data_IF_857092262508
#
_entry.id   IF_857092262508
#
_cell.length_a   1.000
_cell.length_b   1.000
_cell.length_c   1.000
_cell.angle_alpha   90.00
_cell.angle_beta   90.00
_cell.angle_gamma   90.00
#
_symmetry.space_group_name_H-M   'P 1'
#
loop_
_entity.id
_entity.type
_entity.pdbx_description
1 polymer ?
#
# COMPACT_ATOMS: atom_id res chain seq x y z
N UNK A 1 16.44 -12.57 15.69
CA UNK A 1 15.59 -11.84 16.30
C UNK A 1 14.78 -11.86 15.71
N UNK A 2 13.56 -12.50 15.89
CA UNK A 2 12.32 -12.40 15.38
C UNK A 2 11.95 -11.16 16.28
N UNK A 3 11.13 -10.24 15.52
CA UNK A 3 10.88 -9.06 16.39
C UNK A 3 9.64 -9.21 17.18
N UNK A 4 9.64 -7.99 18.24
CA UNK A 4 8.57 -7.74 18.97
C UNK A 4 7.88 -6.27 18.09
N UNK A 5 6.80 -6.90 16.95
CA UNK A 5 6.40 -5.96 16.14
C UNK A 5 5.98 -6.30 14.64
N UNK A 6 6.05 -7.43 14.30
CA UNK A 6 5.31 -7.83 13.06
C UNK A 6 4.25 -8.55 13.37
N UNK A 7 2.88 -8.15 12.62
CA UNK A 7 1.47 -8.68 12.61
C UNK A 7 1.80 -9.66 11.17
N UNK A 8 2.38 -10.87 11.32
CA UNK A 8 2.26 -12.12 9.94
C UNK A 8 0.84 -11.75 9.05
N UNK A 9 -0.11 -11.78 10.11
CA UNK A 9 -1.07 -11.77 9.55
C UNK A 9 -1.76 -10.69 8.60
N UNK A 10 -1.31 -9.37 8.82
CA UNK A 10 -1.37 -8.20 8.11
C UNK A 10 -0.48 -8.41 7.07
N UNK A 11 0.45 -8.76 6.96
CA UNK A 11 1.66 -9.19 5.99
C UNK A 11 1.29 -9.81 5.15
N UNK A 12 -0.09 -11.03 5.42
CA UNK A 12 -0.61 -12.38 4.89
C UNK A 12 -1.74 -11.22 3.82
N UNK A 13 -2.34 -10.65 4.85
CA UNK A 13 -3.55 -9.87 4.06
C UNK A 13 -2.62 -9.22 2.60
N UNK A 14 -1.79 -8.51 2.96
CA UNK A 14 -1.14 -7.32 1.90
C UNK A 14 -1.01 -8.27 0.64
N UNK A 15 -0.31 -9.72 0.62
CA UNK A 15 -0.33 -10.58 -0.04
C UNK A 15 -1.49 -10.72 -1.02
N UNK A 16 -2.21 -11.32 -0.77
CA UNK A 16 -3.85 -11.17 -0.88
C UNK A 16 -4.58 -10.12 -2.01
N UNK A 17 -4.22 -9.11 -0.83
CA UNK A 17 -4.36 -7.74 -2.02
C UNK A 17 -3.68 -7.39 -3.01
N UNK A 18 -2.40 -7.65 -3.47
CA UNK A 18 -1.87 -7.73 -3.99
C UNK A 18 -1.91 -8.53 -5.39
N UNK A 19 -2.17 -9.71 -5.07
CA UNK A 19 -2.81 -10.48 -6.27
C UNK A 19 -4.26 -10.40 -6.47
N UNK A 20 -5.15 -9.59 -5.87
CA UNK A 20 -6.20 -9.29 -6.13
C UNK A 20 -6.17 -8.10 -7.63
N UNK A 21 -4.95 -6.58 -7.26
CA UNK A 21 -5.00 -6.15 -8.26
C UNK A 21 -4.38 -6.30 -9.47
N UNK A 22 -3.52 -8.19 -9.60
CA UNK A 22 -2.97 -8.51 -10.65
C UNK A 22 -4.37 -9.03 -11.34
N UNK A 23 -5.53 -9.72 -11.08
CA UNK A 23 -6.28 -10.12 -11.54
C UNK A 23 -7.83 -9.26 -11.28
N UNK A 24 -7.30 -7.93 -11.24
CA UNK A 24 -8.27 -7.01 -11.31
C UNK A 24 -7.72 -6.29 -13.19
N UNK A 25 -6.45 -6.39 -13.39
CA UNK A 25 -5.57 -5.90 -14.31
C UNK A 25 -5.67 -7.01 -15.61
N UNK A 26 -5.89 -8.00 -15.15
CA UNK A 26 -5.79 -9.28 -16.04
C UNK A 26 -7.52 -9.83 -16.28
N UNK A 27 -8.74 -9.14 -15.65
CA UNK A 27 -9.81 -9.94 -16.09
C UNK A 27 -11.03 -9.36 -17.45
N UNK A 28 -10.31 -8.17 -18.18
CA UNK A 28 -11.08 -7.93 -19.17
C UNK A 28 -9.85 -8.37 -20.42
N UNK A 29 -9.19 -9.38 -19.85
CA UNK A 29 -8.91 -10.47 -21.34
C UNK A 29 -8.60 -11.52 -20.85
N UNK A 30 -9.74 -12.00 -19.94
CA UNK A 30 -9.48 -13.45 -19.76
C UNK A 30 -11.10 -13.99 -20.37
N UNK A 31 -11.40 -14.70 -21.50
CA UNK A 31 -11.88 -15.17 -21.88
C UNK A 31 -12.95 -16.27 -21.70
N UNK A 32 -14.47 -15.92 -21.36
CA UNK A 32 -15.45 -16.83 -20.67
C UNK A 32 -15.29 -16.94 -19.31
N UNK A 33 -15.01 -15.96 -18.66
CA UNK A 33 -14.78 -15.50 -16.98
C UNK A 33 -16.42 -15.45 -16.62
N UNK A 34 -16.68 -16.35 -15.49
CA UNK A 34 -18.30 -16.46 -15.09
C UNK A 34 -18.37 -14.69 -14.58
N UNK A 35 -19.69 -13.94 -14.69
CA UNK A 35 -19.92 -12.49 -14.27
C UNK A 35 -19.66 -12.10 -13.10
N UNK A 36 -20.36 -13.47 -12.42
CA UNK A 36 -20.38 -12.92 -10.55
C UNK A 36 -18.32 -12.98 -10.27
N UNK A 37 -17.64 -13.82 -11.24
CA UNK A 37 -15.92 -13.67 -10.81
C UNK A 37 -15.68 -12.53 -11.16
N UNK A 38 -15.79 -12.13 -12.58
CA UNK A 38 -15.96 -10.56 -13.04
C UNK A 38 -15.82 -9.55 -12.09
N UNK A 39 -17.63 -9.60 -12.13
CA UNK A 39 -17.61 -8.55 -11.02
C UNK A 39 -17.08 -8.13 -9.53
N UNK A 40 -16.18 -9.44 -9.06
CA UNK A 40 -15.93 -9.74 -7.86
C UNK A 40 -14.05 -9.06 -8.08
N UNK A 41 -13.57 -9.33 -9.31
CA UNK A 41 -12.20 -9.13 -9.69
C UNK A 41 -12.41 -7.13 -10.25
N UNK A 42 -13.32 -7.01 -10.57
CA UNK A 42 -13.38 -5.58 -11.16
C UNK A 42 -13.74 -4.64 -10.16
N UNK A 43 -13.38 -5.41 -8.60
CA UNK A 43 -13.66 -4.55 -7.36
C UNK A 43 -12.01 -4.33 -6.69
N UNK A 44 -10.97 -5.08 -7.66
CA UNK A 44 -9.38 -5.45 -7.51
C UNK A 44 -8.79 -4.09 -6.85
N UNK A 45 -9.20 -3.02 -7.23
CA UNK A 45 -8.90 -1.50 -6.85
C UNK A 45 -8.80 -1.16 -5.66
N UNK A 46 -10.14 -1.32 -5.03
CA UNK A 46 -10.26 -1.43 -3.54
C UNK A 46 -9.15 -1.73 -3.01
N UNK A 47 -8.40 -2.57 -3.54
CA UNK A 47 -7.31 -2.98 -2.45
C UNK A 47 -5.91 -2.05 -2.37
N UNK A 48 -5.97 -1.39 -3.18
CA UNK A 48 -4.64 -0.05 -2.51
C UNK A 48 -5.40 1.04 -1.51
N UNK A 49 -6.86 1.30 -1.10
CA UNK A 49 -7.29 1.67 0.06
C UNK A 49 -7.01 1.02 1.04
N UNK A 50 -7.22 -0.66 1.15
CA UNK A 50 -6.34 -1.38 2.16
C UNK A 50 -5.06 -1.04 2.47
N UNK A 51 -4.35 -1.19 1.51
CA UNK A 51 -2.69 -0.72 1.37
C UNK A 51 -2.45 0.54 2.15
N UNK A 52 -3.35 1.69 1.90
CA UNK A 52 -2.88 2.85 2.74
C UNK A 52 -3.43 2.84 3.75
N UNK A 53 -4.25 2.57 4.41
CA UNK A 53 -4.82 2.03 5.82
C UNK A 53 -3.79 1.87 6.53
N UNK A 54 -3.49 0.44 5.64
CA UNK A 54 -2.31 -0.45 6.52
C UNK A 54 -1.07 -0.14 6.57
N UNK A 55 -0.47 0.75 5.89
CA UNK A 55 0.49 1.65 5.96
C UNK A 55 0.76 2.66 6.72
N UNK A 56 -0.37 3.18 6.78
CA UNK A 56 -0.75 4.30 8.63
C UNK A 56 -0.74 3.39 9.39
N UNK A 57 -1.16 2.25 9.55
CA UNK A 57 -1.44 1.45 10.74
C UNK A 57 0.45 0.86 11.23
N UNK A 58 0.94 0.26 10.05
CA UNK A 58 2.47 -0.10 10.38
C UNK A 58 3.11 1.29 10.26
N UNK A 59 3.29 2.31 9.92
CA UNK A 59 3.99 2.61 10.03
C UNK A 59 3.89 3.39 11.61
N UNK A 60 2.42 3.46 12.41
CA UNK A 60 2.40 4.10 13.32
C UNK A 60 3.11 2.87 14.45
N UNK A 61 2.85 1.29 14.41
CA UNK A 61 3.33 0.65 15.01
C UNK A 61 4.86 0.63 15.06
N UNK A 62 5.55 0.50 13.49
CA UNK A 62 7.12 0.27 13.90
C UNK A 62 7.88 1.99 14.13
N UNK A 63 7.48 2.60 14.08
CA UNK A 63 8.17 4.30 13.97
C UNK A 63 7.80 5.11 14.68
N UNK A 64 5.86 5.28 15.01
CA UNK A 64 5.40 6.01 15.79
C UNK A 64 6.36 6.84 17.31
N UNK A 65 6.74 5.90 18.21
CA UNK A 65 7.49 6.21 19.20
C UNK A 65 9.00 6.07 18.83
N UNK A 66 9.56 6.04 18.20
CA UNK A 66 10.90 6.66 17.86
C UNK A 66 10.62 7.83 17.11
N UNK A 67 9.75 8.32 16.13
CA UNK A 67 9.77 9.93 15.87
C UNK A 67 9.24 10.64 17.03
N UNK A 68 8.01 10.23 18.24
CA UNK A 68 7.41 11.17 19.08
C UNK A 68 8.79 10.89 20.26
N UNK A 69 9.87 10.49 20.57
CA UNK A 69 10.66 10.55 21.69
C UNK A 69 12.14 11.17 21.21
N UNK A 70 12.53 10.75 19.32
CA UNK A 70 13.46 11.48 18.95
C UNK A 70 13.54 13.07 18.26
N UNK A 71 12.16 13.04 17.81
CA UNK A 71 11.95 14.49 17.32
C UNK A 71 12.70 14.65 16.41
N UNK A 72 12.16 15.62 15.26
CA UNK A 72 13.48 15.94 13.84
C UNK A 72 14.95 15.14 13.47
N UNK A 73 15.26 15.04 14.59
CA UNK A 73 16.81 14.73 15.02
C UNK A 73 16.61 13.13 13.82
N UNK A 74 15.26 12.05 14.33
CA UNK A 74 15.29 11.37 13.44
C UNK A 74 14.37 10.41 12.45
N UNK A 75 14.03 11.87 11.72
CA UNK A 75 13.75 12.11 10.40
C UNK A 75 13.72 11.80 9.28
N UNK A 76 15.23 12.24 9.26
CA UNK A 76 16.22 11.96 7.94
C UNK A 76 16.50 10.30 7.78
N UNK A 77 16.58 9.45 9.06
CA UNK A 77 16.67 7.95 9.13
C UNK A 77 15.56 7.29 8.34
N UNK A 78 14.07 8.14 9.25
CA UNK A 78 12.86 7.61 8.94
C UNK A 78 12.32 7.65 7.14
N UNK A 79 12.49 8.29 6.62
CA UNK A 79 12.77 9.20 5.14
C UNK A 79 13.44 8.01 4.48
N UNK A 80 15.04 8.00 4.79
CA UNK A 80 15.68 7.17 3.73
C UNK A 80 15.04 5.58 4.09
N UNK A 81 14.77 5.18 5.11
CA UNK A 81 13.97 3.89 5.78
C UNK A 81 12.92 3.43 4.49
N UNK A 82 12.18 4.73 4.27
CA UNK A 82 10.90 4.81 3.05
C UNK A 82 11.62 4.56 2.01
N UNK A 83 12.47 6.02 1.49
CA UNK A 83 12.65 5.59 0.19
C UNK A 83 13.67 4.61 -0.20
N UNK A 84 14.34 3.70 0.70
CA UNK A 84 14.67 2.35 0.74
C UNK A 84 13.62 1.27 0.65
N UNK A 85 13.06 1.50 0.75
CA UNK A 85 11.38 0.30 0.51
C UNK A 85 10.95 0.93 -0.82
N UNK A 86 10.65 2.21 -1.52
CA UNK A 86 9.67 1.98 -2.35
C UNK A 86 10.97 2.76 -3.96
N UNK A 87 11.66 3.38 -3.37
CA UNK A 87 12.44 3.43 -4.37
C UNK A 87 13.07 2.43 -5.65
N UNK A 88 13.84 2.14 -5.13
CA UNK A 88 14.99 0.87 -5.51
C UNK A 88 14.04 0.61 -6.65
N UNK A 89 13.13 -0.69 -6.57
CA UNK A 89 12.13 -0.90 -6.89
C UNK A 89 11.42 -0.41 -8.46
N UNK A 90 10.76 0.98 -7.71
CA UNK A 90 10.53 1.58 -9.19
C UNK A 90 11.08 1.92 -9.67
N UNK A 91 12.82 2.58 -9.29
CA UNK A 91 13.31 3.10 -10.92
C UNK A 91 13.89 1.95 -11.19
N UNK A 92 14.04 0.43 -10.94
CA UNK A 92 14.06 -0.53 -11.40
C UNK A 92 12.59 -0.96 -12.54
N UNK A 93 11.54 -0.99 -12.88
CA UNK A 93 10.67 -0.94 -13.28
C UNK A 93 10.19 0.11 -14.03
N UNK A 94 10.77 1.47 -13.86
CA UNK A 94 10.94 2.49 -14.87
C UNK A 94 11.86 2.13 -15.77
N UNK A 95 13.12 1.72 -15.67
CA UNK A 95 14.05 1.46 -16.97
C UNK A 95 13.32 0.28 -17.55
N UNK A 96 12.32 -0.74 -17.06
CA UNK A 96 12.05 -1.51 -17.39
C UNK A 96 11.07 -1.12 -18.60
N UNK A 97 10.15 -0.08 -18.06
CA UNK A 97 9.55 0.83 -18.88
C UNK A 97 10.06 1.54 -20.09
N UNK A 98 11.35 2.32 -19.67
CA UNK A 98 12.02 2.73 -20.70
C UNK A 98 12.51 1.68 -21.68
N UNK A 99 13.07 0.58 -21.45
CA UNK A 99 13.41 -0.19 -22.41
C UNK A 99 12.65 -0.81 -23.64
N UNK A 100 10.98 -1.18 -23.06
CA UNK A 100 10.01 -1.20 -23.92
C UNK A 100 9.45 -0.06 -25.03
N UNK A 101 9.81 1.15 -24.32
CA UNK A 101 9.94 2.52 -24.80
C UNK A 101 10.72 2.50 -26.61
N UNK A 102 12.08 1.47 -25.50
CA UNK A 102 13.17 1.98 -26.75
C UNK A 102 12.51 0.60 -27.47
N UNK A 103 12.15 -0.25 -27.49
CA UNK A 103 11.94 -1.43 -28.32
C UNK A 103 10.04 -1.25 -29.15
N UNK A 104 9.51 -0.73 -28.74
CA UNK A 104 7.98 0.00 -29.43
C UNK A 104 8.64 0.80 -30.68
N UNK A 105 9.60 1.83 -29.81
CA UNK A 105 10.25 2.71 -31.09
C UNK A 105 11.31 2.27 -32.03
N UNK A 106 11.86 1.36 -32.26
CA UNK A 106 12.94 0.70 -32.90
C UNK A 106 11.91 -0.66 -33.78
N UNK A 107 10.57 -0.60 -33.52
CA UNK A 107 9.67 -1.55 -34.36
C UNK A 107 8.80 -0.59 -34.78
N UNK A 108 9.08 0.31 -34.90
CA UNK A 108 8.24 1.92 -35.87
C UNK A 108 6.81 1.67 -35.30
N UNK A 109 6.78 1.43 -33.47
CA UNK A 109 5.70 1.34 -33.41
C UNK A 109 4.98 2.85 -32.11
N UNK A 110 4.28 3.54 -32.27
CA UNK A 110 3.77 4.24 -31.66
C UNK A 110 3.83 4.02 -30.18
N UNK A 111 4.31 4.79 -28.87
CA UNK A 111 4.14 4.45 -27.74
C UNK A 111 3.74 5.22 -26.54
N UNK A 112 2.61 5.68 -26.88
CA UNK A 112 1.51 7.51 -26.20
C UNK A 112 2.11 6.67 -24.86
N UNK A 113 1.76 5.38 -23.83
CA UNK A 113 1.48 5.44 -22.78
C UNK A 113 3.21 5.59 -21.85
N UNK A 114 4.22 6.00 -22.69
CA UNK A 114 5.61 6.29 -22.54
C UNK A 114 6.07 8.06 -22.31
N UNK A 115 5.10 8.41 -22.46
CA UNK A 115 5.33 10.50 -22.61
C UNK A 115 7.02 10.20 -21.84
N UNK A 116 7.69 10.93 -22.59
CA UNK A 116 9.14 11.49 -22.09
C UNK A 116 9.20 12.41 -21.37
N UNK A 117 8.39 13.37 -21.46
CA UNK A 117 7.78 14.94 -20.25
C UNK A 117 7.40 14.32 -19.48
N UNK A 118 6.92 13.33 -19.29
CA UNK A 118 6.20 12.76 -17.33
C UNK A 118 7.84 12.03 -16.76
N UNK A 119 8.52 11.57 -17.28
CA UNK A 119 9.46 10.88 -16.49
C UNK A 119 9.94 11.64 -15.27
N UNK A 120 10.38 12.98 -15.77
CA UNK A 120 10.86 13.41 -14.31
C UNK A 120 10.03 13.23 -13.12
N UNK A 121 8.86 13.45 -13.18
CA UNK A 121 7.80 13.11 -12.13
C UNK A 121 7.75 12.24 -11.84
N UNK A 122 7.71 11.04 -13.03
CA UNK A 122 8.00 9.81 -12.44
C UNK A 122 8.96 8.82 -11.58
N UNK A 123 10.21 9.40 -11.97
CA UNK A 123 11.64 9.29 -11.23
C UNK A 123 11.51 10.37 -9.65
N UNK A 124 11.08 11.14 -9.95
CA UNK A 124 10.58 11.79 -8.58
C UNK A 124 9.34 11.08 -7.65
N UNK A 125 8.53 10.45 -8.20
CA UNK A 125 7.58 10.09 -7.34
C UNK A 125 6.20 10.93 -7.17
N UNK A 126 6.07 11.86 -8.29
CA UNK A 126 5.21 12.92 -7.75
C UNK A 126 4.30 13.44 -8.94
N UNK A 127 4.41 12.19 -9.46
CA UNK A 127 3.29 11.85 -11.07
C UNK A 127 1.60 11.80 -10.39
N UNK A 128 1.55 11.40 -9.09
CA UNK A 128 0.11 11.67 -8.68
C UNK A 128 -0.28 13.00 -7.70
N UNK A 129 0.49 13.65 -8.01
CA UNK A 129 0.50 15.13 -7.06
C UNK A 129 -0.69 16.33 -7.88
N UNK A 130 -1.24 15.78 -8.75
CA UNK A 130 -2.04 16.24 -9.71
C UNK A 130 -1.07 17.47 -10.77
N UNK A 131 -0.01 16.95 -10.98
CA UNK A 131 0.63 17.93 -12.05
C UNK A 131 0.23 17.16 -13.58
N UNK A 132 0.51 15.92 -13.33
CA UNK A 132 0.33 14.60 -14.47
C UNK A 132 -0.85 14.27 -14.88
N UNK A 133 -1.33 14.14 -16.05
CA UNK A 133 -2.56 13.32 -16.55
C UNK A 133 -2.26 13.12 -18.39
N UNK A 134 -2.76 12.16 -18.38
CA UNK A 134 -2.90 10.74 -17.57
C UNK A 134 -1.78 10.31 -17.20
N UNK A 135 -2.26 9.32 -16.45
CA UNK A 135 -1.18 8.11 -15.37
C UNK A 135 -0.44 7.67 -16.52
N UNK A 136 0.66 7.18 -16.73
CA UNK A 136 1.68 6.57 -17.94
C UNK A 136 2.91 6.03 -17.08
N UNK A 137 3.63 5.55 -18.01
CA UNK A 137 4.36 4.99 -17.63
C UNK A 137 4.05 3.12 -17.20
N UNK A 138 3.91 2.96 -15.52
CA UNK A 138 4.12 2.46 -14.69
C UNK A 138 2.60 2.65 -14.27
N UNK A 139 1.32 2.41 -14.40
CA UNK A 139 0.28 2.97 -14.01
C UNK A 139 0.29 2.59 -12.33
N UNK A 140 0.21 1.53 -11.75
CA UNK A 140 -0.05 1.17 -10.67
C UNK A 140 1.04 2.00 -9.33
N UNK A 141 2.18 2.86 -10.09
CA UNK A 141 3.15 3.45 -9.15
C UNK A 141 2.34 4.91 -8.81
N UNK A 142 0.97 5.18 -9.20
CA UNK A 142 0.58 6.29 -8.75
C UNK A 142 0.35 6.59 -7.23
N UNK A 143 0.20 5.26 -7.02
CA UNK A 143 -0.30 4.94 -5.17
C UNK A 143 0.96 4.86 -4.84
N UNK A 144 2.00 4.70 -4.66
CA UNK A 144 3.58 4.75 -4.16
C UNK A 144 4.05 6.47 -4.15
N UNK A 145 3.39 6.70 -5.50
CA UNK A 145 3.39 8.48 -5.79
C UNK A 145 2.65 8.76 -4.60
N UNK A 146 1.65 9.07 -4.16
CA UNK A 146 0.64 9.20 -2.84
C UNK A 146 1.46 9.05 -1.66
N UNK A 147 1.68 7.59 -1.47
CA UNK A 147 2.36 7.31 -0.34
C UNK A 147 3.63 8.00 -0.01
N UNK A 148 4.71 8.14 -1.00
CA UNK A 148 5.83 9.44 -0.73
C UNK A 148 5.16 10.90 0.09
N UNK A 149 3.92 11.12 -0.53
CA UNK A 149 3.49 12.55 0.48
C UNK A 149 3.30 12.08 1.88
N UNK A 150 2.19 10.70 2.18
CA UNK A 150 2.19 10.25 3.59
C UNK A 150 3.27 10.47 3.99
N UNK A 151 4.43 9.84 3.59
CA UNK A 151 5.46 9.73 4.53
C UNK A 151 6.38 10.96 4.48
N UNK A 152 6.31 11.79 3.88
CA UNK A 152 6.70 13.18 4.06
C UNK A 152 5.67 13.91 5.50
N UNK A 153 4.72 13.99 5.25
CA UNK A 153 4.27 14.23 6.64
C UNK A 153 3.98 13.85 7.63
N UNK A 154 4.29 12.29 7.68
CA UNK A 154 3.79 11.62 8.89
C UNK A 154 4.66 11.65 9.91
N UNK A 155 6.06 12.08 10.26
CA UNK A 155 6.42 13.10 10.88
C UNK A 155 5.78 13.98 11.68
N UNK A 156 5.58 15.00 11.23
CA UNK A 156 5.04 15.91 11.24
C UNK A 156 3.39 15.34 12.55
N UNK A 157 2.85 14.85 12.01
CA UNK A 157 1.66 14.10 11.86
C UNK A 157 1.56 13.55 14.33
N UNK A 158 2.96 13.10 13.28
CA UNK A 158 2.31 11.94 14.40
C UNK A 158 3.81 12.58 15.82
N UNK A 159 4.76 13.90 15.73
CA UNK A 159 5.35 14.56 16.65
C UNK A 159 3.59 15.36 17.04
N UNK A 160 2.93 15.90 16.49
CA UNK A 160 1.97 16.93 17.33
C UNK A 160 0.77 16.21 17.37
N UNK A 161 0.75 15.17 17.18
CA UNK A 161 -0.60 14.23 17.51
C UNK A 161 -0.47 12.99 18.06
N UNK A 162 -0.41 13.07 19.80
CA UNK A 162 -0.28 11.86 20.67
C UNK A 162 -1.83 11.17 20.53
N UNK A 163 -2.10 10.23 19.72
CA UNK A 163 -3.50 9.35 19.87
C UNK A 163 -3.42 8.47 20.95
N UNK A 164 -2.32 7.98 21.70
CA UNK A 164 -2.38 7.22 23.24
C UNK A 164 -3.02 7.88 24.15
N UNK A 165 -3.25 9.03 24.37
CA UNK A 165 -3.79 9.56 25.43
C UNK A 165 -5.20 10.07 25.14
N UNK A 166 -5.76 10.22 24.20
CA UNK A 166 -7.16 10.77 23.79
C UNK A 166 -8.21 9.45 24.43
N UNK A 167 -9.08 9.85 24.78
CA UNK A 167 -10.44 8.92 24.84
C UNK A 167 -11.17 8.36 23.86
N UNK A 168 -11.14 6.83 24.25
CA UNK A 168 -12.12 6.38 22.92
C UNK A 168 -13.05 6.96 21.64
N UNK A 169 -14.05 7.55 22.42
CA UNK A 169 -14.60 8.23 21.75
C UNK A 169 -14.60 9.43 20.58
N UNK A 170 -13.34 10.13 21.19
CA UNK A 170 -12.61 11.00 20.47
C UNK A 170 -11.47 10.20 19.08
N UNK A 171 -11.52 8.77 19.60
CA UNK A 171 -10.41 8.40 18.36
C UNK A 171 -11.68 7.83 17.18
N UNK A 172 -12.51 7.35 18.15
CA UNK A 172 -13.73 7.07 16.67
C UNK A 172 -14.34 7.86 16.05
N UNK A 173 -14.45 9.03 17.09
CA UNK A 173 -15.03 10.32 16.38
C UNK A 173 -13.92 11.03 14.94
N UNK A 174 -12.61 11.26 15.62
CA UNK A 174 -12.21 11.65 14.44
C UNK A 174 -11.77 10.17 13.12
N UNK A 175 -11.60 9.80 13.32
CA UNK A 175 -11.75 8.67 12.56
C UNK A 175 -12.88 8.29 11.55
N UNK A 176 -14.06 8.68 12.16
CA UNK A 176 -15.62 8.99 11.13
C UNK A 176 -15.03 10.56 10.83
N UNK A 177 -14.91 11.74 11.00
CA UNK A 177 -14.56 12.70 10.52
C UNK A 177 -13.32 12.29 9.06
N UNK A 178 -12.29 11.14 9.64
CA UNK A 178 -11.72 11.01 8.33
C UNK A 178 -12.47 10.54 6.85
N UNK A 179 -13.21 9.85 7.70
CA UNK A 179 -13.71 9.03 6.53
C UNK A 179 -14.87 10.21 6.25
N UNK A 180 -15.62 10.68 6.48
CA UNK A 180 -16.53 11.60 5.75
C UNK A 180 -15.86 12.76 5.32
N UNK A 181 -14.82 13.53 5.48
CA UNK A 181 -13.90 13.67 4.66
C UNK A 181 -13.19 13.33 3.44
N UNK A 182 -13.38 12.03 3.02
CA UNK A 182 -12.71 11.46 2.62
C UNK A 182 -14.01 11.35 1.42
N UNK A 183 -15.04 10.67 1.86
CA UNK A 183 -16.35 10.50 0.98
C UNK A 183 -16.74 12.05 0.62
N UNK A 184 -16.82 13.23 1.81
CA UNK A 184 -17.08 14.48 0.93
C UNK A 184 -16.07 14.58 -0.42
N UNK A 185 -14.57 14.48 0.02
CA UNK A 185 -13.80 15.05 -1.01
C UNK A 185 -14.35 14.44 -2.54
N UNK A 186 -14.86 12.98 -2.85
CA UNK A 186 -15.17 12.42 -3.91
C UNK A 186 -16.56 13.11 -4.40
N UNK A 187 -17.32 13.52 -3.68
CA UNK A 187 -18.80 14.29 -3.75
C UNK A 187 -18.20 15.45 -4.57
N UNK A 188 -17.42 16.19 -3.89
CA UNK A 188 -17.37 17.53 -4.35
C UNK A 188 -16.53 17.37 -5.73
N UNK A 189 -15.86 16.37 -6.08
CA UNK A 189 -14.79 16.33 -6.91
C UNK A 189 -16.41 15.12 -8.27
N UNK A 190 -17.22 14.80 -7.81
CA UNK A 190 -18.08 14.40 -8.90
C UNK A 190 -18.02 13.29 -9.10
N UNK A 191 -17.22 12.37 -8.35
CA UNK A 191 -16.70 10.95 -8.49
C UNK A 191 -17.30 10.15 -7.54
N UNK A 192 -17.84 9.01 -8.34
CA UNK A 192 -18.96 7.64 -7.23
C UNK A 192 -18.29 6.71 -7.05
N UNK A 193 -16.93 6.61 -7.56
CA UNK A 193 -15.72 5.36 -7.04
C UNK A 193 -14.85 5.89 -6.58
N UNK A 194 -13.80 5.12 -5.59
CA UNK A 194 -13.21 5.13 -5.25
C UNK A 194 -11.80 4.98 -6.28
N UNK A 195 -12.06 4.55 -7.65
CA UNK A 195 -11.21 4.36 -7.97
C UNK A 195 -11.37 5.35 -9.46
N UNK A 196 -12.23 6.71 -9.38
CA UNK A 196 -12.25 7.41 -10.29
C UNK A 196 -11.15 8.68 -10.12
N UNK A 197 -10.93 9.88 -10.71
CA UNK A 197 -9.93 10.80 -10.40
C UNK A 197 -8.81 10.74 -9.83
N UNK A 198 -8.28 9.95 -9.94
CA UNK A 198 -6.80 9.59 -9.43
C UNK A 198 -5.72 10.52 -9.26
N UNK A 199 -5.48 11.21 -10.89
CA UNK A 199 -4.56 12.35 -10.31
C UNK A 199 -4.54 13.68 -9.83
N UNK A 200 -6.47 13.70 -9.37
CA UNK A 200 -6.51 15.08 -8.57
C UNK A 200 -6.55 14.44 -6.68
N UNK A 201 -7.53 13.08 -6.90
CA UNK A 201 -7.80 12.74 -5.38
C UNK A 201 -6.83 11.56 -4.86
N UNK A 202 -6.26 11.52 -5.84
CA UNK A 202 -4.66 9.63 -5.20
C UNK A 202 -4.48 10.60 -3.68
N UNK A 203 -3.40 11.61 -3.98
CA UNK A 203 -3.03 12.06 -2.46
C UNK A 203 -3.96 12.50 -1.53
N UNK A 204 -5.55 13.02 -1.71
CA UNK A 204 -6.31 12.91 -0.74
C UNK A 204 -6.52 11.93 -0.06
N UNK A 205 -6.94 11.16 -0.80
CA UNK A 205 -7.80 9.24 -0.63
C UNK A 205 -6.27 8.49 0.29
N UNK A 206 -5.15 8.73 -0.09
CA UNK A 206 -4.00 8.19 0.62
C UNK A 206 -4.18 9.27 1.92
N UNK A 207 -3.81 10.05 2.11
CA UNK A 207 -3.65 10.67 3.59
C UNK A 207 -4.71 10.45 4.39
N UNK A 208 -5.58 10.93 3.84
CA UNK A 208 -7.23 10.44 4.53
C UNK A 208 -7.08 9.42 5.15
N UNK A 209 -6.75 8.22 4.62
CA UNK A 209 -6.97 6.62 5.02
C UNK A 209 -5.78 6.28 5.25
N UNK A 210 -4.71 7.10 5.22
CA UNK A 210 -2.84 6.63 6.03
C UNK A 210 -3.35 7.34 7.65
N UNK A 211 -3.98 8.36 7.68
CA UNK A 211 -4.27 8.96 9.13
C UNK A 211 -5.65 8.05 9.81
N UNK A 212 -6.72 7.66 8.91
CA UNK A 212 -7.17 6.69 9.92
C UNK A 212 -6.69 5.24 9.97
N UNK A 213 -5.93 4.91 9.34
CA UNK A 213 -4.63 3.97 9.55
C UNK A 213 -3.73 4.15 11.30
N UNK A 214 -3.20 4.90 11.03
CA UNK A 214 -2.71 5.68 12.21
C UNK A 214 -3.57 6.13 13.45
N UNK A 215 -4.57 6.15 13.48
CA UNK A 215 -5.64 6.21 14.45
C UNK A 215 -6.00 5.05 14.86
N UNK A 216 -6.45 3.73 14.11
CA UNK A 216 -6.46 2.49 14.04
C UNK A 216 -5.48 1.66 15.06
N UNK A 217 -4.25 2.12 14.52
CA UNK A 217 -3.02 1.40 15.59
C UNK A 217 -3.31 1.94 17.17
N UNK A 218 -3.84 3.47 17.01
CA UNK A 218 -4.23 3.61 19.04
C UNK A 218 -5.13 3.14 19.36
N UNK A 219 -6.45 2.48 18.92
CA UNK A 219 -7.84 2.06 19.23
C UNK A 219 -6.82 0.67 19.26
N UNK A 220 -6.26 0.07 18.62
CA UNK A 220 -5.63 -1.38 18.67
C UNK A 220 -4.70 -1.29 19.65
N UNK A 221 -3.96 -0.73 20.42
CA UNK A 221 -3.08 -0.83 21.17
C UNK A 221 -4.05 -0.60 22.58
N UNK A 222 -5.28 -0.29 22.70
CA UNK A 222 -6.36 -0.21 23.95
C UNK A 222 -7.10 -1.48 23.55
N UNK A 223 -7.52 -1.99 22.53
CA UNK A 223 -8.50 -2.60 22.49
C UNK A 223 -7.90 -4.56 22.43
N UNK A 224 -8.02 -5.29 23.49
CA UNK A 224 -7.65 -6.53 23.33
C UNK A 224 -8.67 -7.40 23.82
N UNK A 225 -9.86 -6.89 23.75
CA UNK A 225 -11.08 -7.97 24.33
C UNK A 225 -11.41 -8.80 22.99
N UNK A 226 -12.18 -9.83 23.00
CA UNK A 226 -13.27 -10.17 22.13
C UNK A 226 -13.98 -9.81 21.26
N UNK A 227 -14.78 -8.55 21.93
CA UNK A 227 -16.00 -7.85 22.14
C UNK A 227 -15.67 -7.22 20.93
N UNK A 228 -14.32 -6.42 21.16
CA UNK A 228 -13.59 -5.51 19.93
C UNK A 228 -13.65 -6.31 18.68
N UNK A 229 -13.06 -7.34 18.36
CA UNK A 229 -12.78 -8.33 17.21
C UNK A 229 -14.10 -8.65 17.10
N UNK A 230 -15.15 -8.81 17.90
CA UNK A 230 -16.84 -8.75 16.93
C UNK A 230 -17.06 -7.62 16.45
N UNK A 231 -17.19 -7.40 17.07
CA UNK A 231 -17.83 -5.54 16.60
C UNK A 231 -16.79 -4.73 15.16
N UNK A 232 -15.43 -5.07 15.49
CA UNK A 232 -14.94 -4.80 14.32
C UNK A 232 -15.08 -5.82 12.47
N UNK A 233 -15.34 -6.79 12.88
CA UNK A 233 -15.80 -7.83 12.41
C UNK A 233 -17.63 -7.51 11.63
N UNK A 234 -18.41 -7.41 12.43
CA UNK A 234 -19.60 -7.12 12.46
C UNK A 234 -19.59 -5.54 11.65
N UNK A 235 -18.86 -4.54 12.40
CA UNK A 235 -18.92 -3.24 11.65
C UNK A 235 -18.32 -3.39 9.98
N UNK A 236 -17.41 -4.11 9.49
CA UNK A 236 -16.58 -4.19 8.44
C UNK A 236 -17.79 -5.43 7.34
N UNK A 237 -18.48 -6.28 8.06
CA UNK A 237 -19.92 -6.47 7.38
C UNK A 237 -20.75 -5.76 6.87
N UNK A 238 -21.21 -4.98 7.75
CA UNK A 238 -22.34 -3.78 7.52
C UNK A 238 -22.21 -3.55 6.55
N UNK A 239 -21.17 -2.04 6.70
CA UNK A 239 -21.12 -1.62 5.25
C UNK A 239 -20.36 -2.19 4.49
N UNK A 240 -19.77 -3.29 4.18
CA UNK A 240 -19.77 -4.20 3.14
C UNK A 240 -21.02 -4.58 2.83
N UNK A 241 -21.91 -5.01 3.00
CA UNK A 241 -23.20 -5.14 3.22
C UNK A 241 -23.98 -3.79 2.39
N UNK A 242 -24.21 -2.83 2.72
CA UNK A 242 -24.79 -1.82 2.78
C UNK A 242 -23.97 -0.99 1.71
N UNK A 243 -22.84 -1.56 1.21
CA UNK A 243 -22.32 -0.81 -0.10
C UNK A 243 -23.25 -2.33 -1.40
N UNK A 244 -23.11 -3.62 -0.69
CA UNK A 244 -24.00 -3.95 -1.76
C UNK A 244 -25.34 -3.76 -2.21
N UNK A 245 -25.98 -3.04 -1.54
CA UNK A 245 -27.23 -2.85 -1.29
C UNK A 245 -27.18 -1.32 -2.14
N UNK A 246 -26.23 -0.50 -2.48
CA UNK A 246 -26.53 0.59 -3.05
C UNK A 246 -25.78 1.67 -2.05
N UNK A 247 -25.41 1.34 -1.31
CA UNK A 247 -24.81 2.88 -0.48
C UNK A 247 -23.19 3.39 -0.88
N UNK A 248 -23.34 4.93 -0.65
CA UNK A 248 -21.62 5.07 -1.63
C UNK A 248 -20.75 4.46 -1.40
N UNK A 249 -19.84 4.01 -2.40
CA UNK A 249 -18.78 3.22 -2.10
C UNK A 249 -17.66 4.58 -1.53
N UNK A 250 -17.40 5.51 -1.50
CA UNK A 250 -16.42 6.27 -1.11
C UNK A 250 -16.46 6.58 0.56
N UNK A 251 -17.59 6.25 1.09
CA UNK A 251 -18.08 5.97 2.53
C UNK A 251 -17.58 4.74 3.07
N UNK A 252 -18.82 3.45 2.44
CA UNK A 252 -18.85 2.30 2.91
C UNK A 252 -17.65 1.88 2.70
N UNK A 253 -17.02 1.87 1.81
CA UNK A 253 -15.72 0.33 1.53
C UNK A 253 -14.40 1.24 2.47
N UNK A 254 -14.25 2.45 2.65
CA UNK A 254 -13.30 3.17 3.47
C UNK A 254 -12.97 2.39 5.13
N UNK A 255 -15.04 2.73 5.08
CA UNK A 255 -15.11 2.35 6.74
C UNK A 255 -15.01 1.50 6.29
N UNK A 256 -15.08 -0.01 5.76
CA UNK A 256 -15.76 -1.76 6.17
C UNK A 256 -13.70 -1.99 6.09
N UNK A 257 -12.97 -1.38 5.18
CA UNK A 257 -11.58 -1.77 5.34
C UNK A 257 -11.26 -1.27 6.59
N UNK A 258 -11.01 0.21 7.10
CA UNK A 258 -10.53 0.06 8.38
C UNK A 258 -11.19 -0.41 9.41
N UNK A 259 -12.93 -1.15 9.32
CA UNK A 259 -13.31 -2.29 10.35
C UNK A 259 -12.39 -3.29 10.28
N UNK A 260 -12.24 -3.44 9.63
CA UNK A 260 -11.49 -5.44 8.50
C UNK A 260 -9.98 -5.39 9.38
N UNK A 261 -9.14 -3.95 9.27
CA UNK A 261 -8.13 -4.20 9.31
C UNK A 261 -7.87 -4.39 11.04
N UNK A 262 -8.20 -3.44 11.58
CA UNK A 262 -8.78 -3.68 13.52
C UNK A 262 -8.95 -5.05 13.63
N UNK A 263 -9.76 -5.68 13.34
CA UNK A 263 -10.14 -6.84 13.44
C UNK A 263 -9.02 -8.02 13.26
N UNK A 264 -8.60 -7.61 12.01
CA UNK A 264 -7.48 -8.37 11.29
C UNK A 264 -6.13 -8.21 12.24
N UNK A 265 -5.79 -7.23 13.16
CA UNK A 265 -4.67 -6.82 14.19
C UNK A 265 -5.29 -7.17 15.32
N UNK A 266 -6.77 -7.27 15.50
CA UNK A 266 -6.35 -8.12 16.90
C UNK A 266 -6.44 -9.18 17.09
N UNK A 267 -6.95 -10.60 15.62
CA UNK A 267 -6.70 -11.28 15.47
C UNK A 267 -5.21 -11.72 15.34
N UNK A 268 -4.64 -10.89 15.09
CA UNK A 268 -3.03 -11.65 14.50
C UNK A 268 -2.25 -12.19 15.57
N UNK A 269 -1.26 -12.82 15.15
CA UNK A 269 -0.71 -14.04 16.64
C UNK A 269 -1.48 -14.99 17.25
N UNK A 270 -2.72 -15.52 16.74
CA UNK A 270 -3.70 -15.92 17.50
C UNK A 270 -3.33 -17.21 16.81
N UNK A 271 -3.16 -18.78 17.77
CA UNK A 271 -2.90 -20.04 17.04
C UNK A 271 -4.50 -20.06 16.83
N UNK A 272 -3.88 -21.18 15.68
CA UNK A 272 -5.29 -21.46 14.42
C UNK A 272 -5.99 -20.27 13.37
N UNK A 273 -4.65 -18.86 13.36
CA UNK A 273 -5.43 -17.94 12.47
C UNK A 273 -4.51 -18.25 11.02
N UNK A 274 -5.07 -18.70 9.96
CA UNK A 274 -4.63 -18.99 8.56
C UNK A 274 -4.13 -18.29 8.18
N UNK A 275 -4.57 -16.75 8.24
CA UNK A 275 -3.29 -15.73 7.87
C UNK A 275 -2.04 -16.09 8.64
N UNK A 276 -1.68 -16.25 9.56
CA UNK A 276 -0.09 -16.52 10.27
C UNK A 276 0.61 -18.24 9.15
N UNK A 277 0.03 -18.41 8.17
CA UNK A 277 0.48 -19.28 7.58
C UNK A 277 1.71 -18.85 7.08
N UNK A 278 2.60 -19.99 6.68
CA UNK A 278 4.45 -19.63 5.94
C UNK A 278 3.99 -19.49 4.54
N UNK A 279 3.20 -20.06 3.94
CA UNK A 279 2.63 -19.87 1.98
C UNK A 279 2.31 -17.98 2.04
N UNK A 280 1.31 -17.43 2.84
CA UNK A 280 0.50 -16.78 2.53
C UNK A 280 1.46 -15.90 3.11
N UNK A 281 2.37 -15.39 4.08
CA UNK A 281 3.17 -14.37 4.86
C UNK A 281 4.39 -14.18 3.75
N UNK A 282 4.13 -15.63 3.10
CA UNK A 282 5.56 -15.31 1.83
C UNK A 282 5.22 -14.53 0.49
N UNK A 283 3.73 -14.73 0.35
CA UNK A 283 3.19 -13.90 -0.61
C UNK A 283 3.47 -12.54 0.01
N UNK A 284 2.76 -12.09 0.97
CA UNK A 284 3.17 -10.93 1.88
C UNK A 284 4.28 -10.27 1.39
N UNK A 285 5.27 -10.76 1.89
CA UNK A 285 6.94 -10.60 1.76
C UNK A 285 7.00 -9.86 0.43
N UNK A 286 6.83 -10.70 -0.45
CA UNK A 286 7.12 -10.41 -2.52
C UNK A 286 5.72 -9.17 -2.69
N UNK A 287 5.21 -8.71 -2.00
CA UNK A 287 4.01 -8.50 -2.28
C UNK A 287 4.34 -6.73 -3.00
N UNK A 288 4.90 -6.23 -2.51
CA UNK A 288 5.40 -5.04 -3.67
C UNK A 288 5.87 -5.03 -4.57
N UNK A 289 6.84 -5.89 -4.88
CA UNK A 289 7.59 -6.59 -6.00
C UNK A 289 6.13 -6.92 -6.98
N UNK A 290 5.45 -7.77 -6.54
CA UNK A 290 3.81 -8.24 -7.32
C UNK A 290 3.44 -6.93 -7.80
N UNK A 291 3.43 -6.07 -6.94
CA UNK A 291 2.28 -4.80 -7.47
C UNK A 291 2.74 -4.21 -8.72
N UNK A 292 4.16 -3.71 -8.10
CA UNK A 292 4.75 -2.80 -8.68
C UNK A 292 5.30 -3.48 -10.48
N UNK A 293 5.61 -4.93 -10.39
CA UNK A 293 5.63 -5.46 -12.24
C UNK A 293 5.08 -5.67 -12.75
N UNK A 294 3.40 -6.53 -12.20
CA UNK A 294 2.27 -6.80 -12.70
C UNK A 294 2.15 -6.37 -14.18
N UNK A 295 1.65 -5.04 -13.86
CA UNK A 295 1.50 -3.48 -15.16
C UNK A 295 2.36 -4.01 -16.18
N UNK A 296 3.63 -3.68 -16.20
CA UNK A 296 4.78 -3.76 -17.29
C UNK A 296 4.90 -5.01 -17.82
N UNK A 297 4.71 -6.56 -16.81
CA UNK A 297 4.74 -7.80 -17.25
C UNK A 297 3.93 -8.17 -18.21
N UNK A 298 2.28 -7.55 -17.75
CA UNK A 298 1.35 -7.83 -18.68
C UNK A 298 1.16 -6.66 -19.88
N UNK A 299 2.03 -5.49 -20.61
CA UNK A 299 2.19 -5.09 -21.02
C UNK A 299 3.14 -5.88 -22.22
N UNK A 300 4.15 -6.21 -22.00
CA UNK A 300 5.62 -6.99 -22.83
C UNK A 300 4.69 -8.25 -23.10
N UNK A 301 4.01 -8.91 -21.96
CA UNK A 301 3.64 -10.12 -22.21
C UNK A 301 2.38 -9.71 -23.02
N UNK A 302 1.14 -9.24 -23.65
CA UNK A 302 0.67 -8.63 -24.79
C UNK A 302 1.25 -8.70 -26.16
N UNK A 303 2.39 -7.53 -25.88
CA UNK A 303 3.25 -7.35 -27.64
C UNK A 303 3.80 -9.34 -27.52
N UNK A 304 4.18 -9.92 -26.97
CA UNK A 304 4.87 -11.41 -27.09
C UNK A 304 3.63 -12.37 -27.56
N UNK A 305 2.60 -12.32 -26.71
CA UNK A 305 1.50 -13.54 -27.21
C UNK A 305 0.55 -13.45 -27.51
N UNK A 306 -0.05 -12.04 -27.24
CA UNK A 306 -1.58 -11.68 -27.22
C UNK A 306 -1.70 -11.45 -28.70
N UNK A 307 -2.79 -11.58 -29.81
CA UNK A 307 -2.93 -11.56 -31.08
C UNK A 307 -4.16 -11.29 -30.82
N UNK A 308 -5.37 -11.30 -29.82
CA UNK A 308 -6.54 -11.38 -30.11
C UNK A 308 -7.09 -10.97 -28.88
N UNK A 309 -8.38 -10.21 -28.50
CA UNK A 309 -8.75 -9.32 -27.27
C UNK A 309 -8.60 -9.86 -26.25
N UNK A 310 -8.41 -10.89 -26.18
CA UNK A 310 -9.05 -12.18 -25.63
C UNK A 310 -8.03 -13.15 -25.22
N UNK A 311 -7.38 -13.87 -23.85
CA UNK A 311 -6.40 -14.52 -24.14
C UNK A 311 -7.97 -16.18 -23.18
N UNK A 312 -6.98 -17.05 -23.80
CA UNK A 312 -7.58 -18.63 -22.80
C UNK A 312 -6.61 -18.88 -21.46
N UNK A 313 -7.17 -19.95 -20.38
CA UNK A 313 -6.67 -19.99 -19.58
C UNK A 313 -5.46 -20.23 -19.26
N UNK A 314 -4.78 -21.21 -20.48
CA UNK A 314 -3.43 -21.70 -20.62
C UNK A 314 -2.50 -19.89 -20.34
N UNK A 315 -2.59 -19.07 -21.30
CA UNK A 315 -2.17 -18.22 -21.04
C UNK A 315 -1.98 -17.46 -19.93
N UNK A 316 -3.42 -17.16 -19.55
CA UNK A 316 -3.33 -16.65 -18.12
C UNK A 316 -2.82 -17.27 -17.30
N UNK A 317 -2.95 -18.98 -16.71
CA UNK A 317 -2.32 -19.12 -16.02
C UNK A 317 -0.50 -18.87 -15.92
N UNK A 318 -0.06 -18.75 -17.56
CA UNK A 318 1.05 -18.86 -17.76
C UNK A 318 1.55 -17.06 -17.18
N UNK A 319 0.91 -16.62 -17.24
CA UNK A 319 1.34 -14.95 -16.97
C UNK A 319 1.33 -14.90 -15.58
N UNK A 320 0.29 -15.13 -14.96
CA UNK A 320 0.25 -15.26 -13.06
C UNK A 320 1.41 -16.04 -12.94
N UNK A 321 2.29 -17.11 -13.57
CA UNK A 321 3.07 -18.13 -12.86
C UNK A 321 4.54 -16.80 -13.39
N UNK A 322 4.22 -16.08 -14.45
CA UNK A 322 5.88 -15.27 -14.69
C UNK A 322 5.30 -14.32 -14.30
N UNK A 323 4.45 -13.45 -13.35
CA UNK A 323 4.27 -12.56 -12.48
C UNK A 323 4.30 -13.14 -11.25
N UNK A 324 4.20 -14.26 -11.08
CA UNK A 324 4.87 -14.74 -9.24
C UNK A 324 6.77 -14.56 -9.75
N UNK A 325 7.15 -15.41 -11.06
CA UNK A 325 8.70 -16.08 -10.42
C UNK A 325 8.98 -14.48 -10.67
N UNK A 326 8.90 -13.55 -11.47
CA UNK A 326 9.26 -12.40 -11.38
C UNK A 326 9.31 -11.19 -10.05
N UNK A 327 8.39 -11.30 -9.23
CA UNK A 327 7.94 -11.12 -8.15
C UNK A 327 9.06 -11.83 -7.07
N UNK A 328 9.39 -12.62 -7.36
CA UNK A 328 10.39 -13.68 -6.00
C UNK A 328 11.94 -12.89 -6.80
N UNK A 329 12.03 -13.06 -7.70
CA UNK A 329 13.40 -12.25 -8.38
C UNK A 329 13.43 -10.97 -8.50
N UNK A 330 12.76 -10.13 -8.14
CA UNK A 330 12.72 -8.82 -8.22
C UNK A 330 12.88 -8.53 -6.69
N UNK A 331 12.03 -9.09 -5.84
CA UNK A 331 12.05 -9.21 -4.00
C UNK A 331 13.57 -9.66 -3.68
N UNK A 332 14.06 -10.63 -4.55
CA UNK A 332 15.37 -11.26 -3.88
C UNK A 332 16.53 -10.52 -4.71
N UNK A 333 16.56 -9.70 -5.65
CA UNK A 333 17.72 -9.43 -6.13
C UNK A 333 17.74 -7.90 -6.51
N UNK A 334 16.56 -6.87 -6.30
CA UNK A 334 16.12 -5.44 -6.36
C UNK A 334 16.13 -5.22 -4.57
N UNK A 335 14.67 -5.48 -4.53
CA UNK A 335 14.21 -5.04 -3.04
C UNK A 335 15.14 -5.35 -1.95
N UNK A 336 15.08 -6.50 -1.77
CA UNK A 336 15.72 -6.77 -0.14
C UNK A 336 17.45 -6.37 -0.38
N UNK A 337 18.36 -6.33 -0.98
CA UNK A 337 19.91 -6.02 -1.31
C UNK A 337 19.83 -4.49 -1.64
N UNK A 338 18.53 -3.71 -1.74
CA UNK A 338 18.73 -2.22 -2.22
C UNK A 338 18.28 -1.66 -0.65
N UNK A 339 17.26 -2.37 -0.12
CA UNK A 339 17.32 -2.07 0.92
C UNK A 339 18.39 -2.17 1.80
N UNK A 340 18.79 -3.17 2.26
CA UNK A 340 20.13 -3.23 3.00
C UNK A 340 20.91 -2.27 3.05
N UNK A 341 21.55 -2.23 1.85
CA UNK A 341 22.97 -1.60 1.47
C UNK A 341 22.30 -0.22 2.06
N UNK A 342 20.86 0.87 1.10
CA UNK A 342 20.67 2.03 1.73
C UNK A 342 20.69 2.48 3.08
N UNK A 343 19.94 0.98 4.09
CA UNK A 343 19.72 1.02 5.44
C UNK A 343 21.37 1.11 6.21
N UNK A 344 22.10 0.49 5.56
CA UNK A 344 23.77 0.64 5.97
C UNK A 344 24.76 2.09 5.79
N UNK A 345 24.03 2.85 5.18
CA UNK A 345 24.69 4.11 4.66
C UNK A 345 24.08 4.84 5.42
N UNK A 346 23.27 4.93 6.75
CA UNK A 346 22.79 5.19 8.05
C UNK A 346 23.46 5.76 9.12
N UNK A 347 23.47 7.18 9.03
CA UNK A 347 24.39 8.33 10.16
C UNK A 347 24.07 7.36 11.88
N UNK A 348 25.16 6.73 11.98
CA UNK A 348 24.72 6.24 13.31
C UNK A 348 24.44 7.46 13.91
N UNK A 349 23.67 8.24 15.21
CA UNK A 349 23.97 9.13 15.96
C UNK A 349 25.01 8.74 16.96
N UNK A 350 25.65 9.37 16.92
CA UNK A 350 26.87 9.04 18.11
C UNK A 350 26.28 8.99 19.50
N UNK A 351 26.81 7.28 20.16
CA UNK A 351 26.75 7.56 21.49
C UNK A 351 26.82 8.40 22.27
N UNK A 352 26.00 9.18 22.43
CA UNK A 352 26.50 9.99 24.04
C UNK A 352 26.32 9.33 24.98
N UNK A 353 28.00 9.12 24.79
CA UNK A 353 28.36 8.33 26.03
C UNK A 353 28.13 8.89 27.76
N UNK A 354 27.08 8.76 28.18
CA UNK A 354 26.53 9.33 29.09
C UNK A 354 27.73 8.75 30.29
N UNK A 355 28.13 9.87 30.77
CA UNK A 355 29.65 9.75 31.79
C UNK A 355 28.58 8.83 33.38
N UNK A 356 29.57 7.77 33.64
CA UNK A 356 29.21 6.80 34.30
C UNK A 356 29.75 7.91 35.51
N UNK A 357 28.84 8.71 36.27
CA UNK A 357 28.59 8.26 37.75
C UNK A 357 29.02 7.73 38.47
N UNK A 358 30.80 8.00 38.77
CA UNK A 358 31.04 7.14 39.69
C UNK A 358 30.44 7.86 41.19
N UNK A 359 30.09 6.81 41.59
CA UNK A 359 29.66 6.67 43.10
C UNK A 359 30.67 7.25 44.08
N UNK A 360 30.81 8.04 44.90
CA UNK A 360 32.30 7.93 46.16
C UNK A 360 31.78 6.93 46.83
N UNK A 361 32.77 6.05 47.07
CA UNK A 361 32.93 5.14 48.76
C UNK A 361 33.02 5.84 49.37
N UNK A 362 32.27 5.98 50.20
CA UNK A 362 32.36 6.44 51.69
C UNK A 362 31.99 5.24 52.61
#
# INVERSE_FOLDING_TARGET
MSGRGELRALTSVRGIAAWWVVLYHLRGSLAGLPGMVEAVLAKGYLAVDFFFLLSGFVLALSHGERLRSGGIAVVPDFLRRRIARIWPLHAVMLGVALLLLLILRASGRAAPEFPLAALPAHLLLVQAWGFAEPLRWNDPAWSISCELAAYLLFPLSVMAIDGRGRATPVLLGAIGALLLALAAAFVLRGADTLGQDIPHLGVVRCLLEFATGTLIHALWQRWRERRAVLASFGIAALFGMAWRLGAPETLTVPTALAALLLGLALTAGRTGNPLEGALLHRLGEISCATYLSHFLLWFAFKLAFVRTATIGWSLAMLYVLLVLAASVALHRLVERPAQRWINRLGFRPGRSRLPVRRSPRG
#
